data_IF_106677357272
#
_entry.id   IF_106677357272
#
_cell.length_a   1.000
_cell.length_b   1.000
_cell.length_c   1.000
_cell.angle_alpha   90.00
_cell.angle_beta   90.00
_cell.angle_gamma   90.00
#
_symmetry.space_group_name_H-M   'P 1'
#
loop_
_entity.id
_entity.type
_entity.pdbx_description
1 polymer ?
#
# COMPACT_ATOMS: atom_id res chain seq x y z
N UNK A 1 -2.34 -29.91 2.51
CA UNK A 1 -3.63 -31.15 2.35
C UNK A 1 -4.02 -30.77 1.22
N UNK A 2 -4.51 -32.37 0.92
CA UNK A 2 -5.20 -32.36 -0.19
C UNK A 2 -6.60 -32.81 -0.34
N UNK A 3 -7.24 -32.07 -0.72
CA UNK A 3 -8.58 -32.29 -0.58
C UNK A 3 -9.88 -32.10 -2.21
N UNK A 4 -10.80 -32.79 -2.72
CA UNK A 4 -11.55 -33.07 -3.15
C UNK A 4 -12.64 -32.11 -3.26
N UNK A 5 -13.38 -31.03 -3.75
CA UNK A 5 -14.82 -30.31 -3.77
C UNK A 5 -15.35 -30.44 -5.30
N UNK A 6 -16.39 -30.40 -4.57
CA UNK A 6 -17.44 -30.21 -6.44
C UNK A 6 -17.24 -28.75 -5.93
N UNK A 7 -17.39 -28.33 -7.60
CA UNK A 7 -17.60 -27.05 -7.92
C UNK A 7 -18.38 -26.71 -9.43
N UNK A 8 -18.99 -25.37 -9.46
CA UNK A 8 -19.76 -25.24 -10.48
C UNK A 8 -18.72 -24.65 -11.98
N UNK A 9 -18.93 -25.59 -12.60
CA UNK A 9 -18.38 -25.35 -13.90
C UNK A 9 -17.94 -24.19 -14.68
N UNK A 10 -19.00 -23.67 -15.09
CA UNK A 10 -19.98 -21.90 -15.32
C UNK A 10 -19.25 -21.11 -14.57
N UNK A 11 -19.39 -21.19 -12.92
CA UNK A 11 -18.27 -20.23 -12.74
C UNK A 11 -16.86 -20.31 -12.79
N UNK A 12 -16.55 -21.48 -12.91
CA UNK A 12 -14.78 -21.97 -12.73
C UNK A 12 -14.57 -21.48 -14.00
N UNK A 13 -15.36 -21.69 -15.34
CA UNK A 13 -14.72 -20.87 -16.69
C UNK A 13 -14.92 -19.54 -16.58
N UNK A 14 -15.78 -18.83 -16.31
CA UNK A 14 -15.97 -17.50 -16.04
C UNK A 14 -14.88 -16.94 -15.20
N UNK A 15 -14.00 -17.43 -13.95
CA UNK A 15 -13.11 -16.51 -13.19
C UNK A 15 -11.77 -17.23 -13.97
N UNK A 16 -11.31 -18.09 -15.14
CA UNK A 16 -10.86 -18.40 -15.75
C UNK A 16 -10.64 -17.02 -16.78
N UNK A 17 -12.06 -17.03 -17.35
CA UNK A 17 -11.96 -16.02 -18.45
C UNK A 17 -11.65 -14.30 -17.80
N UNK A 18 -11.62 -14.36 -16.75
CA UNK A 18 -11.75 -12.79 -15.94
C UNK A 18 -10.17 -12.24 -15.67
N UNK A 19 -9.59 -13.75 -15.06
CA UNK A 19 -8.20 -14.13 -14.32
C UNK A 19 -6.99 -14.01 -14.98
N UNK A 20 -7.74 -15.03 -16.72
CA UNK A 20 -6.64 -15.67 -17.30
C UNK A 20 -6.08 -17.09 -16.42
N UNK A 21 -6.14 -17.08 -15.42
CA UNK A 21 -5.71 -18.65 -14.84
C UNK A 21 -6.31 -19.97 -14.93
N UNK A 22 -5.11 -20.24 -15.59
CA UNK A 22 -6.11 -22.31 -16.28
C UNK A 22 -5.81 -23.00 -15.08
N UNK A 23 -4.63 -22.63 -13.79
CA UNK A 23 -4.75 -23.86 -13.51
C UNK A 23 -6.16 -23.45 -12.08
N UNK A 24 -6.70 -24.82 -11.84
CA UNK A 24 -7.58 -24.52 -11.09
C UNK A 24 -7.65 -24.82 -9.78
N UNK A 25 -6.36 -25.08 -9.39
CA UNK A 25 -5.65 -25.01 -8.03
C UNK A 25 -5.21 -23.61 -7.25
N UNK A 26 -4.30 -23.09 -8.32
CA UNK A 26 -4.38 -21.22 -8.05
C UNK A 26 -5.31 -20.48 -8.43
N UNK A 27 -6.46 -20.79 -9.13
CA UNK A 27 -7.51 -19.75 -9.15
C UNK A 27 -8.28 -20.29 -7.76
N UNK A 28 -8.60 -21.53 -7.25
CA UNK A 28 -9.28 -21.41 -5.93
C UNK A 28 -8.02 -20.51 -5.08
N UNK A 29 -7.04 -21.00 -4.85
CA UNK A 29 -5.79 -20.13 -3.65
C UNK A 29 -6.07 -19.05 -3.93
N UNK A 30 -6.64 -18.32 -5.55
CA UNK A 30 -6.29 -16.72 -5.49
C UNK A 30 -8.07 -16.31 -4.87
N UNK A 31 -8.67 -17.11 -4.94
CA UNK A 31 -10.29 -16.59 -4.78
C UNK A 31 -10.31 -16.43 -2.99
N UNK A 32 -9.78 -17.66 -2.41
CA UNK A 32 -9.32 -17.71 -1.00
C UNK A 32 -9.01 -16.60 -0.40
N UNK A 33 -7.76 -16.26 -0.72
CA UNK A 33 -6.55 -15.10 -0.64
C UNK A 33 -7.72 -13.42 -0.77
N UNK A 34 -8.31 -13.44 -1.96
CA UNK A 34 -9.24 -12.49 -2.12
C UNK A 34 -10.30 -12.33 -1.47
N UNK A 35 -11.35 -13.33 -1.04
CA UNK A 35 -12.21 -13.94 0.29
C UNK A 35 -11.94 -13.40 1.60
N UNK A 36 -10.69 -13.61 1.49
CA UNK A 36 -9.82 -12.96 2.92
C UNK A 36 -9.60 -11.93 3.40
N UNK A 37 -8.74 -11.13 2.12
CA UNK A 37 -8.54 -9.84 1.95
C UNK A 37 -10.00 -8.74 1.76
N UNK A 38 -10.92 -9.20 1.34
CA UNK A 38 -12.29 -8.24 1.51
C UNK A 38 -12.63 -8.26 2.80
N UNK A 39 -12.69 -9.23 3.27
CA UNK A 39 -13.33 -9.29 4.58
C UNK A 39 -12.23 -8.43 5.82
N UNK A 40 -11.14 -8.88 5.70
CA UNK A 40 -10.30 -8.12 6.77
C UNK A 40 -10.46 -6.78 6.63
N UNK A 41 -10.20 -6.44 5.22
CA UNK A 41 -10.68 -4.90 5.07
C UNK A 41 -12.22 -4.38 5.24
N UNK A 42 -13.14 -5.10 5.36
CA UNK A 42 -14.29 -5.30 5.58
C UNK A 42 -14.27 -4.95 7.32
N UNK A 43 -13.79 -5.86 8.06
CA UNK A 43 -13.25 -5.36 9.55
C UNK A 43 -12.65 -4.63 9.95
N UNK A 44 -11.31 -4.29 9.24
CA UNK A 44 -10.66 -3.22 9.69
C UNK A 44 -11.50 -2.06 9.68
N UNK A 45 -12.36 -1.99 8.50
CA UNK A 45 -13.32 -0.47 8.28
C UNK A 45 -14.41 -0.13 9.81
N UNK A 46 -15.02 -1.42 9.35
CA UNK A 46 -15.72 -1.70 10.94
C UNK A 46 -14.88 -1.54 12.55
N UNK A 47 -14.01 -1.47 12.72
CA UNK A 47 -12.91 -1.47 14.18
C UNK A 47 -12.49 -0.04 13.76
N UNK A 48 -12.86 0.67 13.75
CA UNK A 48 -12.59 2.19 12.64
C UNK A 48 -11.31 2.48 12.60
N UNK A 49 -11.20 1.53 11.58
CA UNK A 49 -9.61 1.73 10.86
C UNK A 49 -8.47 2.08 12.09
N UNK A 50 -8.23 1.01 13.21
CA UNK A 50 -7.36 1.34 14.24
C UNK A 50 -5.91 0.85 13.96
N UNK A 51 -5.14 1.57 12.58
CA UNK A 51 -4.45 2.55 13.17
C UNK A 51 -4.54 3.27 14.83
N UNK A 52 -3.19 2.57 15.67
CA UNK A 52 -3.58 3.60 17.03
C UNK A 52 -3.35 4.73 16.83
N UNK A 53 -4.22 5.91 17.19
CA UNK A 53 -4.61 6.96 17.27
C UNK A 53 -4.17 7.57 16.30
N UNK A 54 -5.11 7.94 15.21
CA UNK A 54 -5.44 9.02 14.27
C UNK A 54 -6.73 10.22 14.51
N UNK A 55 -6.27 10.11 15.68
CA UNK A 55 -7.25 11.52 16.67
C UNK A 55 -7.04 13.00 16.31
N UNK A 56 -7.41 13.39 15.01
CA UNK A 56 -7.59 14.83 14.74
C UNK A 56 -6.17 15.62 15.03
N UNK A 57 -4.90 15.11 14.66
CA UNK A 57 -4.33 16.12 14.02
C UNK A 57 -3.85 16.32 13.09
N UNK A 58 -4.06 17.55 12.61
CA UNK A 58 -3.35 18.30 11.37
C UNK A 58 -2.24 17.43 10.39
N UNK A 59 -2.55 17.05 8.91
CA UNK A 59 -1.32 16.54 7.61
C UNK A 59 -0.36 15.92 8.73
N UNK A 60 -0.13 14.70 9.12
CA UNK A 60 1.26 14.14 9.49
C UNK A 60 2.52 15.42 9.74
N UNK A 61 2.41 15.36 10.57
CA UNK A 61 3.96 16.86 10.62
C UNK A 61 4.76 15.84 10.69
N UNK A 62 5.54 16.18 9.54
CA UNK A 62 6.52 15.45 8.92
C UNK A 62 7.89 16.07 9.89
N UNK A 63 8.19 14.74 10.29
CA UNK A 63 9.04 14.63 11.08
C UNK A 63 10.26 16.00 11.09
N UNK A 64 10.12 16.73 11.87
CA UNK A 64 11.07 17.89 11.92
C UNK A 64 12.06 17.69 12.68
N UNK A 65 13.35 17.83 12.05
CA UNK A 65 14.60 17.29 12.17
C UNK A 65 15.01 18.18 14.07
N UNK A 66 15.12 17.65 15.15
CA UNK A 66 14.95 18.23 16.33
C UNK A 66 15.40 19.41 16.25
N UNK A 67 15.46 20.63 16.83
CA UNK A 67 16.16 21.80 16.88
C UNK A 67 17.59 21.39 17.28
N UNK A 68 17.87 20.85 17.85
CA UNK A 68 19.16 20.63 18.39
C UNK A 68 20.37 20.21 17.35
N UNK A 69 19.67 19.88 16.04
CA UNK A 69 20.37 19.59 14.61
C UNK A 69 19.97 20.81 13.94
N UNK A 70 19.47 22.25 14.59
CA UNK A 70 19.60 23.22 13.77
C UNK A 70 20.95 23.71 13.68
N UNK A 71 21.51 24.38 12.44
CA UNK A 71 22.87 24.57 12.00
C UNK A 71 24.16 23.65 12.33
N UNK A 72 24.14 22.32 12.53
CA UNK A 72 25.30 20.95 13.41
C UNK A 72 24.60 19.87 12.48
N UNK A 73 23.71 20.03 11.21
CA UNK A 73 24.05 18.91 10.55
C UNK A 73 23.51 19.75 8.55
N UNK A 74 24.49 19.32 7.66
CA UNK A 74 24.15 19.66 6.17
C UNK A 74 22.88 18.59 6.06
N UNK A 75 21.59 19.15 5.43
CA UNK A 75 20.75 18.78 5.27
C UNK A 75 20.91 18.20 3.52
N UNK A 76 20.25 17.24 3.22
CA UNK A 76 20.31 17.16 1.63
C UNK A 76 20.57 17.86 0.89
N UNK A 77 19.88 19.37 0.51
CA UNK A 77 19.63 20.08 0.21
C UNK A 77 21.11 21.23 0.57
N UNK A 78 22.08 21.19 1.43
CA UNK A 78 23.19 21.70 1.51
C UNK A 78 24.30 21.09 1.06
N UNK A 79 24.11 19.57 0.75
CA UNK A 79 25.15 18.68 0.23
C UNK A 79 25.21 18.66 -1.34
N UNK A 80 23.89 18.94 -1.66
CA UNK A 80 23.82 19.37 -3.07
C UNK A 80 24.07 20.99 -4.09
N UNK A 81 23.41 21.55 -2.85
CA UNK A 81 23.90 22.95 -3.48
C UNK A 81 25.04 23.59 -4.12
N UNK A 82 26.12 23.35 -4.12
CA UNK A 82 27.13 23.45 -5.25
C UNK A 82 27.22 22.45 -6.40
N UNK A 83 25.98 21.64 -6.53
CA UNK A 83 25.77 20.93 -7.66
C UNK A 83 24.80 21.25 -9.02
N UNK A 84 23.61 22.27 -7.75
CA UNK A 84 22.52 22.51 -8.32
C UNK A 84 22.04 24.18 -8.10
N UNK A 85 22.24 24.90 -9.06
CA UNK A 85 21.81 26.13 -9.07
C UNK A 85 20.25 26.16 -8.51
N UNK A 86 19.65 27.53 -7.91
CA UNK A 86 18.01 27.63 -7.84
C UNK A 86 17.57 28.21 -9.12
N UNK A 87 18.33 28.21 -10.06
CA UNK A 87 17.61 28.42 -11.55
C UNK A 87 17.08 26.94 -12.05
N UNK A 88 17.91 25.61 -11.62
CA UNK A 88 17.38 24.17 -11.72
C UNK A 88 15.85 24.01 -11.81
N UNK A 89 15.41 24.51 -10.80
CA UNK A 89 14.25 23.80 -9.58
C UNK A 89 12.90 24.99 -10.34
N UNK A 90 13.29 26.10 -11.01
CA UNK A 90 12.24 27.09 -11.59
C UNK A 90 11.14 26.13 -12.12
N UNK A 91 11.69 25.48 -13.08
CA UNK A 91 11.14 24.54 -13.43
C UNK A 91 9.79 23.56 -12.96
N UNK A 92 9.67 23.26 -11.47
CA UNK A 92 8.91 22.65 -10.73
C UNK A 92 8.04 23.42 -9.98
N UNK A 93 8.12 24.65 -9.86
CA UNK A 93 6.65 25.60 -9.31
C UNK A 93 5.89 26.06 -10.41
#
# INVERSE_FOLDING_TARGET
>A
MRTTVNLDEGLLNEAQRLTGLTQRAALIQEGLKALIARESARRLALSGGSEPQIENAGKPERRSPPASLAGKVEILGDIVAPLVDEEDWECLK
#
